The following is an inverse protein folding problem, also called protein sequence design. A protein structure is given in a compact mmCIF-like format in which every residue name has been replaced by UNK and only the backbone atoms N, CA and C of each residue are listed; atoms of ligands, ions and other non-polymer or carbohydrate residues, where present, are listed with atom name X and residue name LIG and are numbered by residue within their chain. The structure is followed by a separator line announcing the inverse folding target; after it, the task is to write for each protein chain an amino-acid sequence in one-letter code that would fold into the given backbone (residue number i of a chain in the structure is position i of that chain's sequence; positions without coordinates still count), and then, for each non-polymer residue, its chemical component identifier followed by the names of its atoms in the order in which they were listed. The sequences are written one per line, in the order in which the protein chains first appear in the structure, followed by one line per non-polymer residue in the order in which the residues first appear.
data_IF_748235528340
#
_entry.id   IF_748235528340
#
_cell.length_a   1.000
_cell.length_b   1.000
_cell.length_c   1.000
_cell.angle_alpha   90.00
_cell.angle_beta   90.00
_cell.angle_gamma   90.00
#
_symmetry.space_group_name_H-M   'P 1'
#
loop_
_entity.id
_entity.type
_entity.pdbx_description
1 polymer ?
#
# COMPACT_ATOMS: atom_id res chain seq x y z
N UNK A 1 0.18 12.57 -19.87
CA UNK A 1 -0.60 13.23 -19.79
C UNK A 1 -0.62 14.03 -17.99
N UNK A 2 0.46 15.05 -17.81
CA UNK A 2 0.36 15.09 -16.12
C UNK A 2 -1.15 15.49 -15.49
N UNK A 3 -1.83 15.36 -14.71
CA UNK A 3 -3.15 16.15 -14.32
C UNK A 3 -3.26 17.57 -13.74
N UNK A 4 -3.53 18.23 -14.67
CA UNK A 4 -3.52 19.93 -15.12
C UNK A 4 -3.17 20.56 -13.43
N UNK A 5 -2.30 21.24 -13.36
CA UNK A 5 -1.82 22.35 -11.85
C UNK A 5 -2.98 22.33 -11.50
N UNK A 6 -4.60 22.81 -11.98
CA UNK A 6 -5.37 23.62 -11.78
C UNK A 6 -6.32 21.80 -10.49
N UNK A 7 -6.38 21.21 -11.15
CA UNK A 7 -7.29 20.10 -9.88
C UNK A 7 -6.31 19.74 -8.66
N UNK A 8 -4.96 19.69 -8.74
CA UNK A 8 -4.07 19.44 -7.77
C UNK A 8 -4.85 20.77 -6.99
N UNK A 9 -4.44 22.12 -7.19
CA UNK A 9 -4.94 23.27 -6.42
C UNK A 9 -6.05 23.54 -5.78
N UNK A 10 -7.29 22.86 -6.71
CA UNK A 10 -8.48 22.65 -6.34
C UNK A 10 -8.61 21.41 -5.28
N UNK A 11 -7.82 20.59 -5.38
CA UNK A 11 -8.12 19.51 -4.59
C UNK A 11 -7.61 20.12 -2.87
N UNK A 12 -6.66 20.94 -3.13
CA UNK A 12 -5.51 21.74 -1.56
C UNK A 12 -6.45 22.69 -1.35
N UNK A 13 -7.02 23.39 -1.93
CA UNK A 13 -7.47 24.58 -1.55
C UNK A 13 -9.09 23.80 -0.83
N UNK A 14 -10.02 23.36 -1.69
CA UNK A 14 -11.32 22.36 -1.11
C UNK A 14 -10.75 21.65 0.60
N UNK A 15 -9.69 21.03 0.61
CA UNK A 15 -8.79 20.73 1.93
C UNK A 15 -8.86 21.72 2.79
N UNK A 16 -8.57 23.07 2.69
CA UNK A 16 -8.99 24.33 3.57
C UNK A 16 -10.22 24.63 3.67
N UNK A 17 -11.33 24.33 2.90
CA UNK A 17 -12.95 25.18 2.77
C UNK A 17 -13.49 24.16 3.75
N UNK A 18 -13.68 22.28 3.30
CA UNK A 18 -14.10 21.21 3.99
C UNK A 18 -13.00 20.49 4.77
N UNK A 19 -13.28 20.65 6.00
CA UNK A 19 -12.45 19.92 7.14
C UNK A 19 -12.31 18.55 6.53
N UNK A 20 -11.52 17.83 6.33
CA UNK A 20 -11.07 16.54 6.05
C UNK A 20 -11.58 15.28 7.26
N UNK A 21 -12.86 14.71 7.18
CA UNK A 21 -12.87 13.60 8.23
C UNK A 21 -12.44 12.36 7.79
N UNK A 22 -12.14 11.93 9.14
CA UNK A 22 -11.38 10.22 9.20
C UNK A 22 -11.36 9.61 7.77
N UNK A 23 -10.63 9.69 7.48
CA UNK A 23 -10.44 8.36 5.85
C UNK A 23 -10.91 7.24 5.80
N UNK A 24 -10.98 6.66 7.18
CA UNK A 24 -11.30 4.98 7.51
C UNK A 24 -13.15 5.31 8.09
N UNK A 25 -13.65 6.27 9.26
CA UNK A 25 -14.64 5.88 9.54
C UNK A 25 -15.76 6.98 9.13
N UNK A 26 -15.04 8.50 8.53
CA UNK A 26 -15.83 9.27 8.18
C UNK A 26 -16.75 10.22 9.30
N UNK A 27 -16.51 10.27 10.42
CA UNK A 27 -17.16 10.63 11.88
C UNK A 27 -16.43 12.02 11.96
N UNK A 28 -15.29 11.73 12.58
CA UNK A 28 -14.09 12.61 13.39
C UNK A 28 -13.13 13.66 12.29
N UNK A 29 -13.28 14.91 12.21
CA UNK A 29 -12.66 15.93 11.66
C UNK A 29 -10.79 15.83 11.56
N UNK A 30 -10.95 14.88 11.04
CA UNK A 30 -9.01 14.37 11.16
C UNK A 30 -8.60 13.91 10.06
N UNK A 31 -7.37 13.76 9.70
CA UNK A 31 -6.86 12.82 9.13
C UNK A 31 -6.94 10.93 8.98
N UNK A 32 -6.89 10.81 10.21
CA UNK A 32 -7.84 9.41 10.48
C UNK A 32 -7.12 9.37 12.20
N UNK A 33 -8.25 9.30 12.70
CA UNK A 33 -8.89 8.44 13.96
C UNK A 33 -8.00 7.52 14.92
N UNK A 34 -7.85 7.72 16.02
CA UNK A 34 -7.14 6.80 16.80
C UNK A 34 -8.32 5.78 17.09
N UNK A 35 -9.38 5.33 16.60
CA UNK A 35 -10.17 4.23 16.43
C UNK A 35 -10.03 3.95 15.15
N UNK A 36 -9.12 4.41 14.19
CA UNK A 36 -8.84 3.73 13.00
C UNK A 36 -7.27 3.37 13.04
N UNK A 37 -6.91 4.36 13.52
CA UNK A 37 -5.38 4.04 13.83
C UNK A 37 -5.06 2.87 14.53
N UNK A 38 -5.26 2.27 15.74
CA UNK A 38 -5.94 1.13 16.66
C UNK A 38 -6.42 0.04 15.44
N UNK A 39 -7.11 0.02 14.57
CA UNK A 39 -7.55 -0.99 13.75
C UNK A 39 -6.23 -1.70 12.82
N UNK A 40 -5.36 -0.53 12.49
CA UNK A 40 -4.24 -0.86 11.16
C UNK A 40 -3.21 -1.08 12.82
N UNK A 41 -3.05 -0.79 13.61
CA UNK A 41 -2.00 -1.18 14.91
C UNK A 41 -2.44 -2.72 15.32
N UNK A 42 -3.62 -3.07 14.96
CA UNK A 42 -3.90 -4.61 15.30
C UNK A 42 -2.37 -5.23 14.67
N UNK A 43 -2.37 -6.91 15.92
CA UNK A 43 -0.88 -7.56 15.37
C UNK A 43 -1.27 -8.30 13.75
N UNK A 44 0.08 -8.19 12.93
CA UNK A 44 -0.74 -8.47 11.61
C UNK A 44 -0.62 -10.31 11.87
N UNK A 45 -1.91 -10.76 10.86
CA UNK A 45 -1.72 -12.38 10.97
C UNK A 45 -1.51 -12.98 9.38
N UNK A 46 -1.08 -13.93 10.00
CA UNK A 46 -1.17 -14.84 8.57
C UNK A 46 -2.90 -15.11 8.11
N UNK A 47 -2.55 -14.81 6.82
CA UNK A 47 -4.12 -15.43 6.17
C UNK A 47 -3.67 -16.84 6.01
N UNK A 48 -4.87 -17.74 6.66
CA UNK A 48 -5.20 -19.21 5.66
C UNK A 48 -4.74 -18.81 4.35
N UNK A 49 -3.54 -19.83 3.93
CA UNK A 49 -3.49 -20.02 2.11
C UNK A 49 -4.75 -21.03 1.45
N UNK A 50 -5.35 -20.24 0.88
CA UNK A 50 -6.71 -21.23 0.00
C UNK A 50 -6.31 -21.94 -0.84
N UNK A 51 -5.12 -21.82 -1.27
CA UNK A 51 -4.34 -22.95 -2.45
C UNK A 51 -2.49 -23.22 -1.94
N UNK A 52 -2.67 -24.46 -2.41
CA UNK A 52 -0.83 -24.79 -1.88
C UNK A 52 0.05 -24.11 -2.64
N UNK A 53 -0.43 -23.58 -3.70
CA UNK A 53 1.02 -22.68 -4.69
C UNK A 53 0.74 -21.42 -4.58
N UNK A 54 0.59 -20.62 -3.19
CA UNK A 54 0.68 -19.34 -3.30
C UNK A 54 1.83 -19.44 -1.64
N UNK A 55 2.72 -18.70 -1.78
CA UNK A 55 3.26 -18.32 -0.82
C UNK A 55 2.54 -17.92 0.57
N UNK A 56 3.09 -18.36 1.90
CA UNK A 56 2.95 -17.61 3.00
C UNK A 56 2.56 -16.18 2.92
N UNK A 57 1.35 -15.89 3.12
CA UNK A 57 0.69 -14.14 2.90
C UNK A 57 0.42 -13.78 4.72
N UNK A 58 0.82 -12.89 4.56
CA UNK A 58 0.48 -12.19 5.74
C UNK A 58 -0.42 -10.68 5.58
N UNK A 59 -1.23 -10.08 6.56
CA UNK A 59 -1.93 -9.10 6.35
C UNK A 59 -2.07 -8.19 7.61
N UNK A 60 -1.46 -7.22 7.34
CA UNK A 60 -1.70 -6.09 8.52
C UNK A 60 -3.17 -5.74 9.14
N UNK A 61 -4.12 -6.21 8.80
CA UNK A 61 -5.28 -5.62 9.00
C UNK A 61 -6.72 -6.45 7.75
N UNK A 62 -7.47 -6.66 8.14
CA UNK A 62 -9.06 -7.37 7.87
C UNK A 62 -8.88 -5.99 6.90
N UNK A 63 -9.52 -6.60 4.90
CA UNK A 63 -9.91 -5.56 4.05
C UNK A 63 -11.38 -5.14 4.00
N UNK A 64 -11.44 -4.39 5.57
CA UNK A 64 -13.07 -4.41 5.56
C UNK A 64 -13.13 -2.84 6.00
N UNK A 65 -14.87 -2.52 6.09
CA UNK A 65 -14.96 -1.42 7.17
C UNK A 65 -14.23 -0.16 6.83
N UNK A 66 -13.77 0.68 8.28
CA UNK A 66 -12.44 1.84 8.09
C UNK A 66 -11.37 1.12 7.43
N UNK A 67 -10.90 0.39 7.33
CA UNK A 67 -9.82 -0.02 6.89
C UNK A 67 -9.45 0.31 5.54
N UNK A 68 -11.05 -0.74 4.99
CA UNK A 68 -11.19 -0.62 3.31
C UNK A 68 -10.93 0.81 2.98
N UNK A 69 -12.07 1.81 3.50
CA UNK A 69 -12.39 3.07 3.12
C UNK A 69 -10.59 4.01 3.27
N UNK A 70 -10.12 3.63 4.43
CA UNK A 70 -8.90 3.91 4.28
C UNK A 70 -7.55 3.92 3.49
N UNK A 71 -7.71 2.71 2.71
CA UNK A 71 -6.73 2.32 1.85
C UNK A 71 -7.62 2.74 0.25
N UNK A 72 -8.36 2.99 -0.13
CA UNK A 72 -9.09 3.08 -1.14
C UNK A 72 -9.03 4.95 -1.25
N UNK A 73 -9.11 5.27 -0.15
CA UNK A 73 -9.01 6.79 0.25
C UNK A 73 -7.49 7.31 -0.58
N UNK A 74 -6.24 6.63 0.23
CA UNK A 74 -5.06 6.60 -0.09
C UNK A 74 -4.95 6.63 -1.67
N UNK A 75 -5.29 5.13 -1.94
CA UNK A 75 -4.79 4.43 -3.33
C UNK A 75 -6.03 5.33 -4.66
N UNK A 76 -7.02 5.74 -4.48
CA UNK A 76 -7.31 6.32 -5.52
C UNK A 76 -8.44 7.90 -5.34
N UNK A 77 -8.39 8.21 -4.12
CA UNK A 77 -9.33 9.56 -3.61
C UNK A 77 -7.90 10.73 -3.51
N UNK A 78 -6.68 9.92 -3.63
CA UNK A 78 -5.32 11.16 -3.68
C UNK A 78 -5.00 11.30 -1.79
N UNK A 79 -5.89 10.81 -0.87
CA UNK A 79 -5.43 11.11 0.21
C UNK A 79 -3.57 10.33 0.80
N UNK A 80 -2.47 10.98 -0.08
CA UNK A 80 -1.46 10.15 0.10
C UNK A 80 -0.65 10.75 1.53
N UNK A 81 -1.50 11.36 2.15
CA UNK A 81 -0.88 11.73 3.05
C UNK A 81 -0.77 10.48 4.70
N UNK A 82 -1.96 9.58 4.09
CA UNK A 82 -1.89 8.57 4.90
C UNK A 82 -0.47 7.44 4.49
N UNK A 83 -0.30 7.85 3.96
CA UNK A 83 1.35 6.73 3.55
C UNK A 83 1.72 7.07 4.75
N UNK A 84 1.94 7.73 5.80
CA UNK A 84 2.58 7.13 6.86
C UNK A 84 2.21 5.81 8.16
N UNK A 85 1.07 6.18 7.92
CA UNK A 85 0.37 5.21 8.90
C UNK A 85 -0.26 3.97 8.29
N UNK A 86 -0.14 3.96 6.77
CA UNK A 86 -0.78 2.51 6.43
C UNK A 86 0.41 1.77 6.04
N UNK A 87 2.04 2.96 5.95
CA UNK A 87 3.65 2.47 5.62
C UNK A 87 3.67 1.51 7.34
N UNK A 88 3.35 2.18 8.11
CA UNK A 88 3.55 1.84 9.58
C UNK A 88 3.01 0.50 9.98
N UNK A 89 1.92 -0.10 9.59
CA UNK A 89 0.68 -0.98 9.50
C UNK A 89 1.52 -2.08 8.12
N UNK A 90 2.17 -1.50 7.21
CA UNK A 90 2.62 -2.20 6.01
C UNK A 90 4.13 -3.08 6.78
N UNK A 91 4.90 -2.26 7.66
CA UNK A 91 6.15 -2.50 8.42
C UNK A 91 6.09 -3.49 9.47
N UNK A 92 5.07 -3.68 9.92
CA UNK A 92 4.62 -4.65 11.32
C UNK A 92 4.22 -5.58 10.81
N UNK A 93 3.60 -5.93 9.52
CA UNK A 93 3.26 -7.17 8.59
C UNK A 93 4.46 -7.62 8.34
N UNK A 94 5.63 -6.82 8.00
CA UNK A 94 6.83 -7.13 7.16
C UNK A 94 7.91 -7.83 8.51
N UNK A 95 7.67 -7.16 9.49
CA UNK A 95 8.37 -7.33 10.78
C UNK A 95 7.94 -9.08 11.26
N UNK A 96 6.56 -9.11 11.07
CA UNK A 96 5.97 -10.42 11.44
C UNK A 96 6.20 -11.31 10.71
N UNK A 97 5.86 -11.40 8.98
CA UNK A 97 6.53 -11.91 8.08
C UNK A 97 8.41 -12.75 7.75
N UNK A 98 9.04 -11.38 8.45
CA UNK A 98 10.43 -11.65 9.04
C UNK A 98 10.92 -12.75 9.91
N UNK A 99 10.56 -12.36 11.27
CA UNK A 99 10.08 -13.22 12.34
C UNK A 99 9.56 -15.00 11.63
N UNK A 100 9.30 -15.42 11.04
CA UNK A 100 9.12 -16.76 10.71
C UNK A 100 9.83 -17.48 9.55
N UNK A 101 10.90 -16.27 9.09
CA UNK A 101 12.04 -16.48 8.42
C UNK A 101 13.64 -17.47 9.22
N UNK A 102 14.25 -18.05 8.33
CA UNK A 102 15.03 -18.48 8.99
C UNK A 102 16.37 -17.15 9.47
N UNK A 103 16.96 -17.33 10.72
CA UNK A 103 17.87 -16.48 11.54
C UNK A 103 19.02 -16.03 10.77
N UNK A 104 19.48 -17.28 9.47
CA UNK A 104 20.44 -16.95 8.51
C UNK A 104 20.47 -16.07 7.50
N UNK A 105 19.17 -15.82 7.23
CA UNK A 105 17.91 -14.70 6.21
C UNK A 105 18.47 -13.31 6.44
N UNK A 106 19.85 -12.98 5.66
CA UNK A 106 20.55 -11.37 5.67
C UNK A 106 19.22 -10.21 5.43
N UNK A 107 19.67 -9.08 4.57
CA UNK A 107 18.33 -8.24 5.29
C UNK A 107 17.01 -8.92 4.14
N UNK A 108 16.25 -8.30 4.88
CA UNK A 108 14.70 -8.49 4.07
C UNK A 108 15.03 -7.40 2.64
N UNK A 109 14.19 -8.11 1.80
CA UNK A 109 14.26 -7.24 0.56
C UNK A 109 12.65 -6.77 0.31
N UNK A 110 11.52 -5.92 0.45
CA UNK A 110 10.53 -5.48 0.06
C UNK A 110 10.48 -5.33 -1.67
N UNK A 111 10.11 -6.01 -2.47
CA UNK A 111 10.09 -5.69 -3.47
C UNK A 111 8.72 -5.23 -3.88
N UNK A 112 8.19 -4.40 -4.22
CA UNK A 112 6.81 -3.53 -4.87
C UNK A 112 6.27 -4.31 -6.20
N UNK A 113 5.08 -4.78 -6.29
CA UNK A 113 4.87 -5.39 -7.43
C UNK A 113 4.74 -3.88 -8.40
N UNK A 114 4.89 -3.90 -9.73
CA UNK A 114 5.10 -2.92 -10.60
C UNK A 114 4.04 -2.56 -10.31
N UNK A 115 4.09 -0.85 -10.91
CA UNK A 115 2.94 -0.19 -11.49
C UNK A 115 2.81 -0.21 -12.73
N UNK A 116 1.76 -0.51 -13.57
CA UNK A 116 1.92 0.09 -15.12
C UNK A 116 2.19 1.57 -15.51
N UNK A 117 3.55 1.47 -16.15
CA UNK A 117 3.93 3.20 -16.51
C UNK A 117 2.65 4.14 -16.71
N UNK A 118 1.52 3.56 -17.35
CA UNK A 118 0.72 4.04 -17.71
C UNK A 118 0.18 4.76 -16.57
N UNK A 119 -0.70 3.99 -15.70
CA UNK A 119 -1.29 4.31 -14.11
C UNK A 119 -0.49 5.39 -13.27
N UNK A 120 1.13 5.17 -13.67
CA UNK A 120 1.73 5.88 -12.59
C UNK A 120 1.86 7.51 -12.92
N UNK A 121 1.85 7.57 -14.53
CA UNK A 121 1.60 8.83 -15.11
C UNK A 121 0.21 9.80 -15.22
N UNK A 122 -0.98 8.54 -15.09
CA UNK A 122 -2.52 9.05 -14.68
C UNK A 122 -2.86 9.72 -13.50
N UNK A 123 -1.95 9.33 -12.00
CA UNK A 123 -1.71 9.42 -11.24
C UNK A 123 -1.06 10.39 -10.90
N UNK A 124 -0.10 10.37 -11.63
CA UNK A 124 1.13 11.56 -10.76
C UNK A 124 1.69 11.17 -9.88
N UNK A 125 1.82 9.86 -9.66
CA UNK A 125 2.53 8.56 -8.43
C UNK A 125 2.29 7.39 -8.11
N UNK A 126 3.19 6.39 -7.80
CA UNK A 126 3.27 5.27 -7.71
C UNK A 126 2.24 5.04 -6.02
N UNK A 127 1.31 5.08 -5.90
CA UNK A 127 0.66 4.70 -4.41
C UNK A 127 1.37 2.86 -3.78
N UNK A 128 1.70 2.18 -4.34
CA UNK A 128 2.55 0.63 -3.60
C UNK A 128 3.84 1.78 -3.17
N UNK A 129 4.82 2.25 -4.10
CA UNK A 129 6.14 2.79 -3.87
C UNK A 129 6.30 3.58 -2.89
N UNK A 130 5.44 4.80 -2.92
CA UNK A 130 5.15 5.53 -1.78
C UNK A 130 4.71 4.99 -0.72
N UNK A 131 3.89 4.13 0.06
CA UNK A 131 3.94 3.14 0.81
C UNK A 131 5.08 2.46 1.55
N UNK A 132 5.69 1.71 0.39
CA UNK A 132 6.88 0.82 0.75
C UNK A 132 8.12 1.50 1.20
N UNK A 133 8.25 2.53 0.52
CA UNK A 133 9.14 3.79 1.20
C UNK A 133 8.98 4.28 2.59
N UNK A 134 7.42 4.22 2.80
CA UNK A 134 7.13 4.98 4.27
C UNK A 134 7.09 4.45 5.26
N UNK A 135 6.77 2.77 4.81
CA UNK A 135 7.29 1.53 5.82
C UNK A 135 8.61 1.29 5.95
N UNK A 136 9.42 1.15 5.28
CA UNK A 136 10.85 1.53 5.32
C UNK A 136 11.89 2.38 6.41
N UNK A 137 10.79 3.68 6.29
CA UNK A 137 11.12 4.98 7.00
C UNK A 137 10.71 5.22 8.23
N UNK A 138 9.83 3.95 8.73
CA UNK A 138 8.97 4.12 9.82
C UNK A 138 9.45 3.12 10.52
N UNK A 139 10.51 2.23 10.03
CA UNK A 139 10.70 1.14 10.90
C UNK A 139 11.91 1.88 12.14
N UNK A 140 12.29 1.37 13.25
CA UNK A 140 13.53 1.98 13.99
C UNK A 140 14.30 1.52 13.64
N UNK A 141 15.04 2.44 13.94
CA UNK A 141 16.87 2.85 14.02
C UNK A 141 17.45 1.10 14.68
N UNK A 142 17.99 0.53 13.38
CA UNK A 142 18.74 -0.60 13.67
C UNK A 142 17.83 -1.83 13.13
N UNK A 143 16.45 -1.72 12.96
CA UNK A 143 15.89 -2.31 12.15
C UNK A 143 15.89 -2.22 10.57
N UNK A 144 16.26 -0.61 10.26
CA UNK A 144 16.24 -0.31 9.04
C UNK A 144 16.93 -0.90 8.23
N UNK A 145 18.74 -1.60 8.61
CA UNK A 145 19.22 -1.75 7.51
C UNK A 145 18.97 -3.59 7.51
N UNK A 146 17.98 -3.81 7.99
CA UNK A 146 17.35 -4.89 7.08
C UNK A 146 15.97 -4.73 6.01
N UNK A 147 15.91 -3.78 5.89
CA UNK A 147 15.09 -3.41 4.83
C UNK A 147 15.11 -2.47 3.73
N UNK A 148 15.25 -3.14 2.64
CA UNK A 148 15.76 -2.34 1.31
C UNK A 148 14.26 -2.54 -0.03
N UNK A 149 14.67 -1.38 -0.61
CA UNK A 149 13.43 -1.77 -1.71
C UNK A 149 14.07 -1.55 -3.18
N UNK A 150 14.95 -2.54 -3.56
CA UNK A 150 15.81 -2.20 -4.74
C UNK A 150 14.67 -2.54 -5.63
N UNK A 151 14.65 -1.58 -7.10
CA UNK A 151 13.69 -1.80 -8.09
C UNK A 151 13.81 -2.78 -9.14
N UNK A 152 13.61 -3.53 -8.36
CA UNK A 152 14.35 -5.38 -9.09
C UNK A 152 13.03 -5.65 -9.99
N UNK A 153 11.90 -5.24 -10.16
CA UNK A 153 10.99 -5.64 -11.49
C UNK A 153 10.46 -4.20 -11.90
N UNK A 154 9.76 -4.65 -13.44
CA UNK A 154 9.45 -3.76 -14.45
C UNK A 154 8.80 -4.83 -15.14
N UNK A 155 7.40 -4.48 -15.67
CA UNK A 155 6.95 -5.24 -16.54
C UNK A 155 7.32 -4.70 -18.12
N UNK A 156 8.06 -5.69 -18.49
CA UNK A 156 8.61 -5.42 -20.20
C UNK A 156 7.53 -5.29 -20.93
N UNK A 157 6.48 -5.69 -21.14
CA UNK A 157 5.56 -5.45 -21.76
C UNK A 157 4.70 -4.70 -21.32
N UNK A 158 3.55 -4.16 -22.21
CA UNK A 158 1.95 -3.48 -21.80
C UNK A 158 1.39 -4.28 -21.17
N UNK A 159 0.85 -4.26 -19.63
CA UNK A 159 -0.52 -4.86 -19.05
C UNK A 159 -1.30 -4.36 -19.06
N UNK A 160 -2.73 -5.12 -19.26
CA UNK A 160 -4.23 -4.58 -18.66
C UNK A 160 -4.10 -3.83 -17.37
N UNK A 161 -4.80 -3.63 -16.73
CA UNK A 161 -5.50 -3.06 -15.57
C UNK A 161 -6.28 -4.66 -15.27
N UNK A 162 -5.96 -5.21 -14.15
CA UNK A 162 -6.50 -6.12 -13.28
C UNK A 162 -8.12 -6.00 -12.75
N UNK A 163 -8.00 -4.88 -12.65
CA UNK A 163 -9.79 -4.59 -11.98
C UNK A 163 -10.44 -4.97 -13.41
N UNK A 164 -11.59 -6.09 -12.84
CA UNK A 164 -12.66 -6.98 -13.59
C UNK A 164 -11.99 -8.43 -14.08
N UNK A 165 -10.62 -8.34 -13.97
CA UNK A 165 -10.04 -9.78 -13.93
C UNK A 165 -10.45 -11.06 -13.11
N UNK A 166 -11.04 -11.79 -13.89
CA UNK A 166 -10.74 -13.11 -12.83
C UNK A 166 -9.54 -13.46 -12.62
N UNK A 167 -8.91 -14.80 -12.28
CA UNK A 167 -7.93 -15.50 -11.95
C UNK A 167 -6.74 -15.69 -13.20
N UNK A 168 -7.78 -16.46 -13.94
CA UNK A 168 -7.25 -16.45 -15.12
C UNK A 168 -7.16 -15.70 -15.93
N UNK A 169 -7.68 -14.65 -16.17
CA UNK A 169 -7.66 -13.41 -16.81
C UNK A 169 -6.32 -12.84 -16.34
N UNK A 170 -6.01 -12.63 -14.70
CA UNK A 170 -4.95 -12.00 -14.26
C UNK A 170 -3.99 -12.69 -14.55
N UNK A 171 -3.51 -13.90 -14.93
CA UNK A 171 -1.97 -15.06 -14.94
C UNK A 171 -2.08 -14.35 -16.55
N UNK A 172 -3.05 -14.96 -17.23
CA UNK A 172 -2.94 -14.19 -18.61
C UNK A 172 -2.24 -12.96 -19.41
N UNK A 173 -3.13 -11.91 -18.65
CA UNK A 173 -2.52 -10.59 -18.79
C UNK A 173 -0.94 -10.13 -18.08
N UNK A 174 -0.50 -11.22 -17.29
CA UNK A 174 0.84 -11.06 -16.50
C UNK A 174 1.37 -12.14 -17.41
N UNK A 175 1.44 -13.09 -18.22
CA UNK A 175 2.08 -13.78 -18.68
C UNK A 175 3.17 -13.80 -19.71
N UNK A 176 4.97 -13.82 -19.31
CA UNK A 176 5.67 -12.96 -19.74
C UNK A 176 5.79 -11.15 -20.04
N UNK A 177 4.87 -10.94 -19.04
CA UNK A 177 5.11 -9.64 -18.62
C UNK A 177 6.64 -9.16 -17.92
#
# INVERSE_FOLDING_TARGET
MTPRPLTQLVATLADLVLPQYCAGCGQVPCRLCDGCLARLAAEPFRVPAPLAAVPPVWAAAHYEGPVRAALVAYKERGRRSLATELGAALARAVSAAAGHAPRSAGPVLLVPVPTARQRVRERGYDPLARLVRAAIRGTAPGEESALASPATLRHVRPVADQAGLDARGRAVNLAGA
#
